data_IF_812308213567
#
_entry.id   IF_812308213567
#
_cell.length_a   1.000
_cell.length_b   1.000
_cell.length_c   1.000
_cell.angle_alpha   90.00
_cell.angle_beta   90.00
_cell.angle_gamma   90.00
#
_symmetry.space_group_name_H-M   'P 1'
#
loop_
_entity.id
_entity.type
_entity.pdbx_description
1 polymer ?
#
# COMPACT_ATOMS: atom_id res chain seq x y z
N UNK A 1 -4.41 7.78 -2.67
CA UNK A 1 -4.81 7.83 -3.78
C UNK A 1 -4.97 6.10 -3.85
N UNK A 2 -6.78 5.92 -4.98
CA UNK A 2 -6.53 4.25 -5.32
C UNK A 2 -8.07 4.59 -6.20
N UNK A 3 -7.70 3.96 -7.31
CA UNK A 3 -9.08 4.44 -8.37
C UNK A 3 -10.08 3.50 -8.29
N UNK A 4 -11.25 4.42 -8.05
CA UNK A 4 -13.00 4.36 -7.44
C UNK A 4 -12.80 3.82 -5.95
N UNK A 5 -12.21 4.51 -5.02
CA UNK A 5 -12.65 4.75 -3.97
C UNK A 5 -11.67 6.01 -3.42
N UNK A 6 -12.51 6.21 -1.96
CA UNK A 6 -11.92 7.93 -1.57
C UNK A 6 -10.99 7.77 -0.96
N UNK A 7 -9.90 9.18 -0.81
CA UNK A 7 -8.40 8.53 0.25
C UNK A 7 -8.60 8.50 1.42
N UNK A 8 -7.77 7.91 1.86
CA UNK A 8 -7.70 7.69 3.38
C UNK A 8 -6.00 8.27 4.16
N UNK A 9 -6.55 9.18 4.97
CA UNK A 9 -5.73 9.74 5.77
C UNK A 9 -4.53 9.12 6.88
N UNK A 10 -3.63 8.32 6.73
CA UNK A 10 -2.70 7.57 7.02
C UNK A 10 -1.44 8.29 7.90
N UNK A 11 -1.40 7.94 9.26
CA UNK A 11 -0.31 8.79 9.73
C UNK A 11 1.27 8.21 9.60
N UNK A 12 1.35 7.06 9.76
CA UNK A 12 2.69 6.41 8.89
C UNK A 12 2.30 5.06 8.10
N UNK A 13 3.65 4.75 7.55
CA UNK A 13 4.01 3.65 6.69
C UNK A 13 2.86 2.51 6.88
N UNK A 14 2.81 2.18 8.62
CA UNK A 14 2.10 0.81 8.87
C UNK A 14 0.50 1.37 9.36
N UNK A 15 0.02 2.33 9.51
CA UNK A 15 -1.14 2.51 9.34
C UNK A 15 -1.77 2.80 7.99
N UNK A 16 -0.71 2.90 6.98
CA UNK A 16 -1.73 3.11 5.48
C UNK A 16 -1.83 1.60 5.27
N UNK A 17 -1.02 0.70 5.32
CA UNK A 17 -0.72 -0.53 4.84
C UNK A 17 -2.10 -1.04 5.68
N UNK A 18 -2.04 -1.18 7.20
CA UNK A 18 -3.49 -1.66 7.60
C UNK A 18 -4.38 -0.94 6.72
N UNK A 19 -4.93 0.02 6.49
CA UNK A 19 -5.58 0.84 6.25
C UNK A 19 -6.37 0.26 4.64
N UNK A 20 -5.07 0.03 4.04
CA UNK A 20 -5.48 -0.68 2.41
C UNK A 20 -5.88 -2.09 2.56
N UNK A 21 -5.04 -2.63 3.53
CA UNK A 21 -5.25 -4.40 4.02
C UNK A 21 -6.59 -4.03 4.28
N UNK A 22 -7.15 -3.86 5.14
CA UNK A 22 -8.80 -3.44 5.78
C UNK A 22 -9.84 -2.90 5.06
N UNK A 23 -9.41 -2.37 3.90
CA UNK A 23 -10.49 -2.17 2.86
C UNK A 23 -10.16 -3.30 1.64
N UNK A 24 -9.18 -3.85 1.26
CA UNK A 24 -8.90 -5.51 0.58
C UNK A 24 -9.81 -6.16 1.41
N UNK A 25 -10.09 -6.54 2.54
CA UNK A 25 -10.45 -7.56 3.06
C UNK A 25 -12.18 -7.21 3.12
N UNK A 26 -12.64 -6.14 3.69
CA UNK A 26 -13.59 -5.72 3.55
C UNK A 26 -14.47 -5.85 2.07
N UNK A 27 -13.75 -5.69 0.63
CA UNK A 27 -14.22 -5.69 -0.47
C UNK A 27 -14.08 -7.12 -1.16
N UNK A 28 -13.45 -8.11 -0.28
CA UNK A 28 -13.11 -9.85 -0.94
C UNK A 28 -12.39 -9.75 -2.15
N UNK A 29 -12.26 -9.16 -2.83
CA UNK A 29 -11.33 -8.76 -4.02
C UNK A 29 -10.00 -9.43 -4.48
N UNK A 30 -9.96 -10.30 -5.45
CA UNK A 30 -8.74 -10.73 -5.55
C UNK A 30 -7.68 -9.62 -6.16
N UNK A 31 -6.60 -10.13 -6.18
CA UNK A 31 -5.34 -9.17 -6.70
C UNK A 31 -5.34 -8.83 -7.68
N UNK A 32 -6.13 -9.37 -8.70
CA UNK A 32 -6.19 -8.71 -9.97
C UNK A 32 -7.67 -7.63 -10.20
N UNK A 33 -8.33 -7.64 -9.33
CA UNK A 33 -9.73 -6.60 -9.16
C UNK A 33 -9.22 -5.79 -8.55
N UNK A 34 -8.54 -5.88 -7.27
CA UNK A 34 -8.58 -4.68 -6.09
C UNK A 34 -7.69 -3.82 -6.54
N UNK A 35 -7.89 -2.45 -6.66
CA UNK A 35 -6.74 -2.06 -7.50
C UNK A 35 -5.49 -1.19 -6.66
N UNK A 36 -4.69 -1.78 -6.85
CA UNK A 36 -3.35 -1.00 -5.94
C UNK A 36 -3.70 0.61 -5.30
N UNK A 37 -2.81 1.16 -4.90
CA UNK A 37 -3.25 2.81 -4.22
C UNK A 37 -1.55 3.43 -4.20
N UNK A 38 -1.56 4.62 -4.50
CA UNK A 38 -0.76 5.48 -4.27
C UNK A 38 -0.99 6.17 -2.75
N UNK A 39 0.46 6.57 -2.29
CA UNK A 39 0.57 7.20 -1.41
C UNK A 39 1.08 8.80 -1.85
N UNK A 40 0.50 9.54 -0.65
CA UNK A 40 0.85 11.04 -1.41
C UNK A 40 1.37 12.17 0.09
N UNK A 41 2.22 12.25 -0.16
CA UNK A 41 2.83 13.58 0.70
C UNK A 41 2.87 14.81 0.29
N UNK A 42 1.51 15.89 0.70
CA UNK A 42 1.93 17.17 0.53
C UNK A 42 1.00 16.83 -1.35
N UNK A 43 0.77 15.96 -2.11
CA UNK A 43 0.38 15.97 -3.28
C UNK A 43 1.36 15.26 -3.82
N UNK A 44 2.67 15.14 -3.59
CA UNK A 44 4.01 14.35 -3.83
C UNK A 44 3.54 12.63 -3.89
N UNK A 45 3.98 12.30 -5.04
CA UNK A 45 3.76 10.66 -4.70
C UNK A 45 5.28 10.04 -3.61
N UNK A 46 4.72 9.60 -3.02
CA UNK A 46 5.80 9.05 -1.86
C UNK A 46 5.92 7.23 -1.71
N UNK A 47 5.07 6.87 -2.34
CA UNK A 47 5.02 5.44 -2.13
C UNK A 47 3.53 4.75 -3.24
N UNK A 48 4.00 3.65 -3.37
CA UNK A 48 2.75 2.80 -4.30
C UNK A 48 2.71 1.18 -3.46
N UNK A 49 2.03 0.85 -2.73
CA UNK A 49 1.13 0.05 -1.91
C UNK A 49 0.83 -1.30 -2.99
N UNK A 50 1.54 -2.35 -2.44
CA UNK A 50 0.96 -3.43 -3.17
C UNK A 50 -0.02 -4.05 -2.78
N UNK A 51 -1.03 -5.06 -3.63
CA UNK A 51 -1.71 -5.88 -2.91
C UNK A 51 -1.99 -6.73 -1.72
N UNK A 52 -0.49 -7.04 -1.37
CA UNK A 52 -0.33 -7.82 -0.15
C UNK A 52 0.26 -7.15 1.48
N UNK A 53 0.06 -5.69 0.66
CA UNK A 53 0.52 -4.57 1.87
C UNK A 53 1.62 -3.80 2.05
N UNK A 54 2.46 -4.42 1.13
CA UNK A 54 4.18 -4.16 1.15
C UNK A 54 3.73 -2.44 0.51
N UNK A 55 4.70 -1.89 0.62
CA UNK A 55 4.70 -0.28 0.01
C UNK A 55 6.54 -0.09 -0.36
N UNK A 56 6.37 0.16 -1.39
CA UNK A 56 7.28 0.48 -2.58
C UNK A 56 7.60 2.13 -3.09
N UNK A 57 9.11 2.32 -3.63
CA UNK A 57 9.24 3.37 -4.54
C UNK A 57 8.24 3.52 -5.17
N UNK A 58 7.67 4.74 -5.88
CA UNK A 58 6.72 5.11 -6.83
C UNK A 58 7.59 4.13 -7.83
N UNK A 59 6.58 4.11 -8.89
CA UNK A 59 7.56 3.72 -10.47
C UNK A 59 7.07 2.33 -10.71
N UNK A 60 7.69 2.02 -11.64
CA UNK A 60 7.64 0.53 -12.26
C UNK A 60 8.20 -0.41 -11.04
N UNK A 61 8.35 -1.13 -10.52
CA UNK A 61 9.21 -2.19 -9.57
C UNK A 61 9.92 -2.92 -10.39
N UNK A 62 11.07 -3.51 -10.13
CA UNK A 62 12.10 -3.90 -10.34
C UNK A 62 12.13 -5.83 -9.55
N UNK A 63 12.54 -6.75 -9.64
CA UNK A 63 12.72 -8.05 -8.97
C UNK A 63 13.69 -7.43 -7.88
N UNK A 64 14.33 -7.77 -8.21
CA UNK A 64 15.46 -6.86 -6.62
C UNK A 64 15.02 -5.54 -6.18
N UNK A 65 13.84 -4.87 -6.25
CA UNK A 65 13.76 -3.58 -5.77
C UNK A 65 13.35 -4.53 -4.27
N UNK A 66 13.71 -3.18 -2.94
CA UNK A 66 13.37 -3.64 -1.65
C UNK A 66 12.29 -2.90 -1.46
N UNK A 67 10.70 -3.18 -0.59
CA UNK A 67 9.94 -2.24 -0.29
C UNK A 67 10.41 -1.04 0.77
N UNK A 68 9.99 -0.03 0.68
CA UNK A 68 9.98 1.00 1.65
C UNK A 68 9.31 0.67 3.52
N UNK A 69 8.64 -0.51 3.16
CA UNK A 69 7.50 -0.97 4.02
C UNK A 69 7.59 -2.37 3.92
N UNK A 70 7.58 -3.18 4.59
CA UNK A 70 6.85 -4.88 4.74
C UNK A 70 6.37 -5.41 5.69
N UNK A 71 4.99 -5.30 5.93
CA UNK A 71 4.04 -5.90 6.97
C UNK A 71 4.10 -7.04 7.04
N UNK A 72 5.01 -7.62 6.42
CA UNK A 72 5.15 -8.96 6.76
C UNK A 72 6.81 -9.52 7.77
N UNK A 73 7.39 -8.68 7.63
CA UNK A 73 8.66 -8.83 8.35
C UNK A 73 7.85 -8.75 10.08
N UNK A 74 7.69 -9.99 10.79
CA UNK A 74 7.14 -9.53 11.81
C UNK A 74 8.25 -8.41 12.68
N UNK A 75 7.76 -7.89 13.24
CA UNK A 75 8.10 -6.85 14.36
C UNK A 75 8.85 -8.13 15.74
N UNK A 76 10.06 -8.29 15.24
CA UNK A 76 10.24 -8.95 16.07
C UNK A 76 10.62 -9.60 17.69
N UNK A 77 9.70 -9.72 18.41
CA UNK A 77 10.06 -9.77 19.72
C UNK A 77 11.03 -10.58 20.00
#
# INVERSE_FOLDING_TARGET
>A
MQKGYPDIWAADWADASRLYCDRRDMNGLGASMFPEATLLLEHMPVGRISYNGRIWLPGEWRPDDRPLYDNQIASGT
#
